data_IF_199464653401
#
_entry.id   IF_199464653401
#
_cell.length_a   1.000
_cell.length_b   1.000
_cell.length_c   1.000
_cell.angle_alpha   90.00
_cell.angle_beta   90.00
_cell.angle_gamma   90.00
#
_symmetry.space_group_name_H-M   'P 1'
#
loop_
_entity.id
_entity.type
_entity.pdbx_description
1 polymer ?
#
# COMPACT_ATOMS: atom_id res chain seq x y z
N UNK A 1 -30.31 2.90 7.53
CA UNK A 1 -29.17 3.46 6.59
C UNK A 1 -27.81 3.15 6.31
N UNK A 2 -27.91 1.76 5.79
CA UNK A 2 -25.94 1.26 5.53
C UNK A 2 -25.66 1.70 4.02
N UNK A 3 -24.82 2.64 4.45
CA UNK A 3 -23.88 3.87 3.19
C UNK A 3 -22.95 2.58 2.29
N UNK A 4 -23.39 1.78 1.70
CA UNK A 4 -22.34 1.56 0.54
C UNK A 4 -21.51 1.86 -0.14
N UNK A 5 -20.47 1.43 -0.41
CA UNK A 5 -19.31 2.10 -1.06
C UNK A 5 -19.42 1.55 -2.22
N UNK A 6 -20.25 2.76 -3.17
CA UNK A 6 -20.56 2.72 -5.03
C UNK A 6 -19.54 2.45 -5.42
N UNK A 7 -18.24 2.46 -5.15
CA UNK A 7 -16.83 2.26 -6.38
C UNK A 7 -16.40 0.62 -5.47
N UNK A 8 -16.71 -0.04 -4.41
CA UNK A 8 -16.35 -1.07 -3.88
C UNK A 8 -16.03 -2.17 -5.04
N UNK A 9 -17.04 -2.43 -5.44
CA UNK A 9 -16.56 -3.49 -6.63
C UNK A 9 -16.10 -3.17 -7.94
N UNK A 10 -15.59 -2.02 -8.56
CA UNK A 10 -15.20 -1.52 -9.47
C UNK A 10 -13.72 -1.13 -8.96
N UNK A 11 -13.45 -0.96 -8.00
CA UNK A 11 -11.93 -0.61 -7.32
C UNK A 11 -11.30 -2.13 -6.58
N UNK A 12 -12.02 -2.94 -6.46
CA UNK A 12 -11.03 -4.11 -6.55
C UNK A 12 -10.93 -4.78 -7.26
N UNK A 13 -12.12 -5.18 -8.20
CA UNK A 13 -11.64 -5.92 -9.39
C UNK A 13 -10.78 -5.11 -10.06
N UNK A 14 -10.32 -4.11 -10.40
CA UNK A 14 -8.97 -2.93 -10.65
C UNK A 14 -8.12 -3.51 -10.15
N UNK A 15 -7.77 -3.30 -8.71
CA UNK A 15 -6.82 -3.66 -8.15
C UNK A 15 -6.37 -5.39 -8.08
N UNK A 16 -7.56 -6.29 -7.85
CA UNK A 16 -7.09 -7.94 -8.27
C UNK A 16 -6.35 -7.79 -9.94
N UNK A 17 -6.52 -7.12 -11.06
CA UNK A 17 -5.78 -7.41 -12.18
C UNK A 17 -4.63 -6.84 -12.18
N UNK A 18 -4.50 -5.44 -11.45
CA UNK A 18 -3.36 -4.72 -11.02
C UNK A 18 -2.30 -5.64 -10.61
N UNK A 19 -2.69 -6.20 -9.19
CA UNK A 19 -1.61 -7.21 -8.82
C UNK A 19 -1.07 -8.38 -9.43
N UNK A 20 -2.29 -8.85 -9.91
CA UNK A 20 -2.00 -10.08 -10.81
C UNK A 20 -0.64 -9.72 -12.07
N UNK A 21 -0.97 -9.11 -12.51
CA UNK A 21 0.14 -8.60 -13.61
C UNK A 21 1.18 -7.77 -13.63
N UNK A 22 0.96 -7.45 -12.06
CA UNK A 22 2.35 -6.78 -11.66
C UNK A 22 2.60 -4.85 -12.02
N UNK A 23 0.97 -3.90 -11.77
CA UNK A 23 1.08 -2.44 -12.65
C UNK A 23 0.32 -2.69 -11.00
N UNK A 24 0.68 -1.33 -10.99
CA UNK A 24 0.32 -0.44 -10.02
C UNK A 24 -1.40 0.01 -10.37
N UNK A 25 -2.18 -0.23 -8.93
CA UNK A 25 -3.73 0.98 -9.15
C UNK A 25 -3.99 2.06 -8.86
N UNK A 26 -4.09 2.79 -9.46
CA UNK A 26 -4.67 4.16 -9.59
C UNK A 26 -5.56 4.81 -9.15
N UNK A 27 -6.04 5.11 -8.15
CA UNK A 27 -7.89 5.59 -7.83
C UNK A 27 -7.53 7.38 -9.12
N UNK A 28 -9.23 7.04 -9.05
CA UNK A 28 -9.00 8.45 -10.63
C UNK A 28 -9.52 9.63 -9.85
N UNK A 29 -9.55 10.83 -10.12
CA UNK A 29 -9.93 11.74 -9.49
C UNK A 29 -11.06 12.31 -8.40
N UNK A 30 -11.45 12.97 -7.77
CA UNK A 30 -12.24 13.45 -6.80
C UNK A 30 -12.59 14.88 -7.11
N UNK A 31 -13.96 15.40 -7.23
CA UNK A 31 -14.33 16.56 -8.02
C UNK A 31 -14.28 18.11 -7.60
N UNK A 32 -14.83 17.32 -5.48
CA UNK A 32 -14.96 18.56 -4.81
C UNK A 32 -13.77 18.61 -3.89
N UNK A 33 -13.27 20.15 -4.41
CA UNK A 33 -12.01 20.73 -4.19
C UNK A 33 -12.44 21.29 -2.81
N UNK A 34 -13.14 21.59 -2.35
CA UNK A 34 -13.53 22.38 -0.78
C UNK A 34 -13.65 21.21 0.33
N UNK A 35 -13.95 19.78 -0.30
CA UNK A 35 -14.11 18.69 0.68
C UNK A 35 -12.61 17.79 1.14
N UNK A 36 -11.93 18.21 1.67
CA UNK A 36 -10.53 17.36 2.11
C UNK A 36 -10.74 16.25 2.41
N UNK A 37 -11.75 16.58 3.54
CA UNK A 37 -12.28 14.92 4.28
C UNK A 37 -12.56 13.86 3.48
N UNK A 38 -13.32 14.34 2.83
CA UNK A 38 -14.17 13.51 1.73
C UNK A 38 -12.48 13.34 0.68
N UNK A 39 -12.13 13.88 -0.01
CA UNK A 39 -10.75 13.14 -0.75
C UNK A 39 -10.07 12.09 -0.15
N UNK A 40 -9.90 12.53 1.59
CA UNK A 40 -9.34 12.06 2.40
C UNK A 40 -9.27 10.38 2.66
N UNK A 41 -11.34 10.43 3.10
CA UNK A 41 -11.73 9.33 3.23
C UNK A 41 -11.91 8.11 1.95
N UNK A 42 -11.47 8.77 0.62
CA UNK A 42 -11.57 7.97 -0.52
C UNK A 42 -10.63 7.74 -0.88
N UNK A 43 -9.32 8.34 -0.29
CA UNK A 43 -7.97 7.94 -1.14
C UNK A 43 -7.61 6.73 0.17
N UNK A 44 -8.12 7.00 1.81
CA UNK A 44 -7.87 5.72 2.69
C UNK A 44 -8.91 4.58 1.90
N UNK A 45 -9.68 4.83 1.58
CA UNK A 45 -10.63 3.53 1.34
C UNK A 45 -9.88 2.89 -0.15
N UNK A 46 -9.55 3.19 -1.01
CA UNK A 46 -8.72 3.09 -1.86
C UNK A 46 -7.32 2.17 -1.45
N UNK A 47 -6.81 2.77 -0.50
CA UNK A 47 -5.31 2.38 -0.05
C UNK A 47 -5.35 1.21 0.82
N UNK A 48 -6.59 0.90 1.61
CA UNK A 48 -6.73 -0.24 1.98
C UNK A 48 -6.96 -1.24 1.15
N UNK A 49 -7.61 -0.79 -0.12
CA UNK A 49 -7.63 -1.99 -1.22
C UNK A 49 -6.17 -2.52 -1.72
N UNK A 50 -5.27 -1.56 -1.38
CA UNK A 50 -3.70 -1.98 -1.56
C UNK A 50 -3.45 -0.97 -3.32
N UNK A 51 -4.25 0.21 -3.52
CA UNK A 51 -3.87 1.32 -4.70
C UNK A 51 -2.57 1.87 -3.46
N UNK A 52 -1.94 2.06 -4.81
CA UNK A 52 -0.53 2.87 -4.65
C UNK A 52 -0.51 4.27 -4.67
N UNK A 53 -1.60 5.10 -5.47
CA UNK A 53 -2.00 6.57 -5.16
C UNK A 53 -3.14 6.94 -5.79
N UNK A 54 -3.56 8.22 -6.04
CA UNK A 54 -4.97 9.19 -6.37
C UNK A 54 -4.39 9.92 -7.13
N UNK A 55 -5.05 10.50 -7.94
CA UNK A 55 -4.89 11.76 -8.70
C UNK A 55 -5.46 13.01 -7.69
N UNK A 56 -4.54 13.92 -8.26
CA UNK A 56 -5.06 15.42 -7.71
C UNK A 56 -5.07 16.48 -9.07
N UNK A 57 -6.17 16.40 -9.09
CA UNK A 57 -6.92 17.63 -10.00
C UNK A 57 -7.08 19.04 -9.38
N UNK A 58 -6.74 19.58 -8.53
CA UNK A 58 -6.36 20.46 -7.78
C UNK A 58 -5.05 20.68 -7.24
N UNK A 59 -4.16 22.02 -6.88
CA UNK A 59 -3.20 21.94 -5.66
C UNK A 59 -3.25 20.80 -3.95
N UNK A 60 -4.22 21.55 -3.77
CA UNK A 60 -4.64 20.88 -2.45
C UNK A 60 -4.66 19.87 -2.69
N UNK A 61 -5.12 18.95 -3.50
CA UNK A 61 -5.10 17.24 -3.11
C UNK A 61 -3.47 16.49 -3.15
N UNK A 62 -2.53 17.26 -3.66
CA UNK A 62 -1.14 16.47 -3.63
C UNK A 62 -0.55 16.31 -2.08
N UNK A 63 -1.05 17.31 -1.44
CA UNK A 63 -0.30 16.81 0.15
C UNK A 63 -1.09 15.83 0.72
N UNK A 64 -2.29 15.72 0.62
CA UNK A 64 -3.48 14.43 1.16
C UNK A 64 -3.17 13.35 0.31
N UNK A 65 -2.90 13.12 -0.57
CA UNK A 65 -2.29 11.86 -1.72
C UNK A 65 -1.50 11.53 -1.00
N UNK A 66 0.00 12.64 -1.03
CA UNK A 66 1.21 11.68 -0.32
C UNK A 66 0.55 11.14 1.21
N UNK A 67 0.23 12.14 1.84
CA UNK A 67 0.07 11.64 3.28
C UNK A 67 -0.51 10.50 3.38
N UNK A 68 -1.52 10.20 2.57
CA UNK A 68 -2.18 9.07 2.66
C UNK A 68 -1.46 7.23 1.90
N UNK A 69 -0.66 7.90 0.88
CA UNK A 69 -0.11 6.85 0.19
C UNK A 69 1.62 6.56 0.63
N UNK A 70 2.42 7.78 1.20
CA UNK A 70 3.53 7.33 1.81
C UNK A 70 2.71 6.01 2.72
N UNK A 71 4.00 5.46 2.92
CA UNK A 71 4.08 4.31 3.92
C UNK A 71 4.86 4.84 4.83
N UNK A 72 4.04 4.62 6.51
CA UNK A 72 5.00 5.04 7.90
C UNK A 72 6.39 4.45 8.12
N UNK A 73 6.78 5.39 8.85
CA UNK A 73 8.37 4.88 9.17
C UNK A 73 8.00 3.47 9.83
N UNK A 74 7.19 2.96 10.51
CA UNK A 74 6.88 1.74 11.18
C UNK A 74 6.75 0.82 10.46
N UNK A 75 5.82 0.78 9.20
CA UNK A 75 5.59 0.04 7.90
C UNK A 75 7.23 -0.17 7.21
N UNK A 76 7.58 0.72 7.20
CA UNK A 76 9.39 0.94 6.12
C UNK A 76 10.00 -0.18 7.29
N UNK A 77 10.49 -0.22 8.51
CA UNK A 77 11.11 -0.65 9.70
C UNK A 77 10.63 -1.99 9.84
N UNK A 78 8.95 -2.42 10.18
CA UNK A 78 8.50 -3.42 9.90
C UNK A 78 8.90 -4.49 8.66
N UNK A 79 8.93 -3.88 6.85
CA UNK A 79 9.36 -4.58 6.12
C UNK A 79 10.90 -4.58 6.07
N UNK A 80 11.63 -3.56 6.29
CA UNK A 80 13.47 -3.60 6.61
C UNK A 80 13.55 -5.22 7.53
N UNK A 81 13.12 -5.52 8.41
CA UNK A 81 13.18 -6.29 9.85
C UNK A 81 12.53 -7.54 9.31
N UNK A 82 11.62 -7.98 8.42
CA UNK A 82 11.11 -9.20 7.47
C UNK A 82 12.36 -9.62 6.25
N UNK A 83 13.05 -8.79 5.57
CA UNK A 83 13.48 -8.95 4.66
C UNK A 83 14.91 -9.52 5.50
N UNK A 84 15.10 -8.64 6.48
CA UNK A 84 16.67 -8.91 7.13
C UNK A 84 16.65 -10.12 7.76
N UNK A 85 14.87 -10.84 8.51
CA UNK A 85 15.04 -12.08 9.06
C UNK A 85 14.87 -13.54 7.59
N UNK A 86 14.41 -13.03 6.45
CA UNK A 86 14.66 -13.63 5.21
C UNK A 86 15.72 -14.07 5.14
N UNK A 87 16.88 -13.21 5.11
CA UNK A 87 18.18 -13.11 4.82
C UNK A 87 19.19 -14.29 5.49
N UNK A 88 18.23 -13.88 6.83
CA UNK A 88 19.04 -14.72 8.06
C UNK A 88 18.83 -16.26 7.53
N UNK A 89 17.28 -16.30 7.58
CA UNK A 89 16.95 -17.75 7.67
C UNK A 89 17.50 -18.64 6.98
N UNK A 90 18.14 -17.66 5.25
CA UNK A 90 18.49 -18.61 4.18
C UNK A 90 19.78 -19.13 4.82
N UNK A 91 20.40 -18.05 5.30
CA UNK A 91 22.00 -18.26 5.64
C UNK A 91 21.97 -19.82 6.59
N UNK A 92 21.03 -19.55 7.50
CA UNK A 92 20.93 -20.99 8.19
C UNK A 92 20.15 -22.16 7.69
N UNK A 93 19.84 -21.89 6.05
CA UNK A 93 19.41 -23.64 5.62
C UNK A 93 17.50 -23.53 6.82
N UNK A 94 16.97 -22.63 6.56
CA UNK A 94 15.51 -22.94 7.37
C UNK A 94 14.66 -22.55 6.57
N UNK A 95 13.70 -23.38 6.11
CA UNK A 95 13.08 -22.89 5.05
C UNK A 95 11.38 -22.31 5.61
N UNK A 96 11.46 -21.97 6.92
CA UNK A 96 10.35 -21.18 7.39
C UNK A 96 11.31 -20.31 7.99
N UNK A 97 10.59 -18.84 7.76
CA UNK A 97 10.87 -17.66 8.29
C UNK A 97 10.20 -17.23 9.75
N UNK A 98 10.89 -16.96 10.72
CA UNK A 98 9.51 -16.57 11.55
C UNK A 98 10.30 -14.50 12.25
N UNK A 99 9.15 -13.83 12.74
CA UNK A 99 9.85 -12.75 12.91
C UNK A 99 8.51 -12.05 13.89
N UNK A 100 9.08 -11.91 15.11
CA UNK A 100 8.22 -11.75 16.53
C UNK A 100 7.19 -13.13 16.71
N UNK A 101 7.99 -14.26 16.71
CA UNK A 101 6.89 -15.50 16.77
C UNK A 101 5.79 -15.65 15.72
N UNK A 102 6.09 -15.53 14.20
CA UNK A 102 4.71 -15.42 13.18
C UNK A 102 5.72 -16.11 12.39
N UNK A 103 4.73 -16.99 11.56
CA UNK A 103 5.76 -17.46 10.17
C UNK A 103 5.58 -16.24 9.22
N UNK A 104 6.51 -15.94 8.44
CA UNK A 104 6.60 -15.48 7.69
C UNK A 104 6.66 -16.09 5.95
N UNK A 105 5.58 -16.41 4.89
CA UNK A 105 5.33 -16.70 3.88
C UNK A 105 6.01 -15.47 2.73
N UNK A 106 6.16 -16.26 1.61
CA UNK A 106 6.82 -15.55 0.42
C UNK A 106 5.84 -14.44 0.48
N UNK A 107 4.40 -14.67 0.32
CA UNK A 107 3.67 -13.18 -0.29
C UNK A 107 3.94 -11.69 0.65
N UNK A 108 4.19 -12.17 1.94
CA UNK A 108 4.23 -11.24 3.00
C UNK A 108 5.83 -10.72 2.62
N UNK A 109 7.02 -11.41 2.14
CA UNK A 109 8.19 -11.27 1.47
C UNK A 109 8.34 -10.42 0.71
N UNK A 110 7.57 -10.37 -0.25
CA UNK A 110 6.88 -9.83 -1.53
C UNK A 110 6.65 -8.60 -1.50
N UNK A 111 5.45 -8.25 -0.34
CA UNK A 111 5.35 -7.05 -0.12
C UNK A 111 5.89 -6.44 0.94
N UNK A 112 6.84 -6.85 1.58
CA UNK A 112 8.14 -5.91 2.43
C UNK A 112 8.92 -5.65 1.07
N UNK A 113 9.03 -6.23 0.43
CA UNK A 113 10.34 -5.93 -0.90
C UNK A 113 9.85 -5.00 -1.07
N UNK A 114 8.26 -5.18 -2.15
CA UNK A 114 7.58 -4.31 -2.54
C UNK A 114 7.06 -2.11 -2.31
N UNK A 115 7.04 -2.37 -0.58
CA UNK A 115 7.17 -1.54 0.28
C UNK A 115 8.49 -0.90 0.15
N UNK A 116 9.37 -1.08 0.31
CA UNK A 116 10.96 -1.04 0.79
C UNK A 116 11.53 -0.41 -0.82
N UNK A 117 11.07 -0.51 -2.09
CA UNK A 117 11.49 -0.49 -3.20
C UNK A 117 10.72 1.31 -3.75
N UNK A 118 8.65 1.25 -3.01
CA UNK A 118 8.48 2.21 -2.76
C UNK A 118 9.41 3.90 -1.82
N UNK A 119 9.43 2.88 -0.87
CA UNK A 119 10.22 3.71 0.51
C UNK A 119 11.75 4.23 -0.17
N UNK A 120 12.77 3.84 -0.57
CA UNK A 120 13.60 3.91 -1.29
C UNK A 120 13.76 4.49 -2.96
N UNK A 121 12.77 5.30 -3.37
CA UNK A 121 12.26 6.22 -4.33
C UNK A 121 11.48 7.41 -3.88
N UNK A 122 11.28 7.44 -2.40
CA UNK A 122 10.74 8.93 -1.79
C UNK A 122 11.86 9.14 -0.84
N UNK A 123 13.12 8.01 -0.74
CA UNK A 123 14.23 8.78 0.02
C UNK A 123 14.50 8.18 1.71
N UNK A 124 13.05 7.51 1.89
CA UNK A 124 13.32 6.32 3.26
C UNK A 124 13.80 5.34 3.67
#
# INVERSE_FOLDING_TARGET
YYWNDPWHYALSRMMVACRAYGLRPIDGPFGDFSDPDGYTAAAKRAAVLGFEGKWAIHPSQVELANKVFTPSEAEVTKAKRIVAAMKQAAKEGKGAVSLDGRLIDIASIRQAEALLNKAAAMGM
#
